data_IF_697236383695
#
_entry.id   IF_697236383695
#
_cell.length_a   1.000
_cell.length_b   1.000
_cell.length_c   1.000
_cell.angle_alpha   90.00
_cell.angle_beta   90.00
_cell.angle_gamma   90.00
#
_symmetry.space_group_name_H-M   'P 1'
#
loop_
_entity.id
_entity.type
_entity.pdbx_description
1 polymer ?
#
# COMPACT_ATOMS: atom_id res chain seq x y z
N UNK A 1 1.91 17.90 -7.14
CA UNK A 1 0.58 17.58 -6.03
C UNK A 1 1.02 16.76 -5.78
N UNK A 2 1.56 16.74 -4.22
CA UNK A 2 2.70 15.92 -2.98
C UNK A 2 1.72 14.72 -3.19
N UNK A 3 0.93 13.56 -3.48
CA UNK A 3 0.15 12.74 -2.79
C UNK A 3 0.70 12.01 -1.30
N UNK A 4 1.85 12.07 -1.52
CA UNK A 4 2.56 11.66 0.56
C UNK A 4 1.94 12.60 0.70
N UNK A 5 1.72 13.96 1.03
CA UNK A 5 1.49 14.86 2.24
C UNK A 5 -0.38 14.82 2.00
N UNK A 6 -0.57 14.33 1.32
CA UNK A 6 -2.58 14.14 1.09
C UNK A 6 -3.15 12.68 1.90
N UNK A 7 -2.25 12.02 1.72
CA UNK A 7 -2.55 10.32 2.33
C UNK A 7 -2.28 10.29 4.14
N UNK A 8 -3.07 11.03 4.78
CA UNK A 8 -3.14 11.15 5.51
C UNK A 8 -3.40 9.44 6.77
N UNK A 9 -3.49 9.57 7.67
CA UNK A 9 -4.05 8.33 8.63
C UNK A 9 -5.34 8.48 8.26
N UNK A 10 -6.17 9.39 8.34
CA UNK A 10 -7.93 9.21 8.74
C UNK A 10 -7.74 8.93 7.07
N UNK A 11 -7.39 9.04 6.29
CA UNK A 11 -7.61 8.86 4.72
C UNK A 11 -7.19 6.87 4.39
N UNK A 12 -6.29 7.08 5.15
CA UNK A 12 -5.78 4.97 5.23
C UNK A 12 -6.78 4.53 5.79
N UNK A 13 -7.74 5.33 7.36
CA UNK A 13 -8.92 4.52 8.03
C UNK A 13 -9.59 4.16 7.25
N UNK A 14 -10.49 5.48 6.22
CA UNK A 14 -11.56 5.27 5.30
C UNK A 14 -11.25 4.50 4.42
N UNK A 15 -10.15 4.18 3.59
CA UNK A 15 -10.20 3.35 2.68
C UNK A 15 -10.13 2.40 3.47
N UNK A 16 -9.76 1.90 4.36
CA UNK A 16 -9.91 0.56 4.90
C UNK A 16 -10.99 0.18 5.13
N UNK A 17 -11.71 1.10 5.66
CA UNK A 17 -12.88 0.36 6.47
C UNK A 17 -14.22 0.52 4.93
N UNK A 18 -13.67 1.09 4.15
CA UNK A 18 -14.69 0.65 2.83
C UNK A 18 -14.24 -0.52 2.20
N UNK A 19 -13.16 -0.94 2.13
CA UNK A 19 -12.36 -2.11 1.24
C UNK A 19 -12.92 -3.15 2.68
N UNK A 20 -13.05 -3.28 3.39
CA UNK A 20 -13.26 -4.33 4.72
C UNK A 20 -14.93 -4.71 4.02
N UNK A 21 -15.74 -3.49 4.62
CA UNK A 21 -16.80 -3.44 4.01
C UNK A 21 -17.16 -4.33 2.69
N UNK A 22 -16.88 -3.60 1.69
CA UNK A 22 -17.52 -4.24 0.64
C UNK A 22 -16.80 -5.34 0.33
N UNK A 23 -15.27 -6.12 0.95
CA UNK A 23 -14.81 -7.55 1.28
C UNK A 23 -16.05 -8.39 1.94
N UNK A 24 -16.37 -7.89 2.52
CA UNK A 24 -17.63 -8.46 3.84
C UNK A 24 -19.08 -8.64 2.66
N UNK A 25 -19.64 -7.65 2.16
CA UNK A 25 -20.12 -7.34 1.23
C UNK A 25 -20.29 -8.47 0.05
N UNK A 26 -19.03 -8.86 -0.70
CA UNK A 26 -18.93 -9.30 -1.01
C UNK A 26 -18.84 -11.06 -1.21
N UNK A 27 -18.30 -11.16 0.17
CA UNK A 27 -18.42 -12.43 0.64
C UNK A 27 -19.82 -13.08 1.24
N UNK A 28 -21.00 -12.41 1.89
CA UNK A 28 -21.73 -12.35 2.29
C UNK A 28 -22.63 -12.92 0.72
N UNK A 29 -22.83 -11.82 -0.21
CA UNK A 29 -23.51 -11.98 -1.25
C UNK A 29 -23.05 -13.64 -2.15
N UNK A 30 -21.88 -14.01 -2.08
CA UNK A 30 -21.12 -15.26 -2.91
C UNK A 30 -21.47 -16.00 -2.14
N UNK A 31 -21.82 -16.15 -0.47
CA UNK A 31 -21.78 -17.57 0.40
C UNK A 31 -20.44 -18.03 0.50
N UNK A 32 -19.34 -17.28 0.76
CA UNK A 32 -17.82 -17.72 1.06
C UNK A 32 -17.72 -17.99 2.52
N UNK A 33 -16.90 -18.93 2.56
CA UNK A 33 -16.03 -19.00 3.87
C UNK A 33 -15.29 -17.61 3.70
N UNK A 34 -15.42 -17.12 5.23
CA UNK A 34 -13.92 -16.48 5.68
C UNK A 34 -12.64 -16.47 5.69
N UNK A 35 -12.95 -18.05 5.34
CA UNK A 35 -11.28 -18.29 5.37
C UNK A 35 -10.75 -18.10 3.28
N UNK A 36 -11.39 -17.39 2.58
CA UNK A 36 -10.82 -17.06 1.50
C UNK A 36 -10.58 -16.21 1.34
N UNK A 37 -10.72 -14.91 2.15
CA UNK A 37 -9.51 -13.66 2.46
C UNK A 37 -8.72 -13.85 2.87
N UNK A 38 -7.68 -15.14 3.42
CA UNK A 38 -6.76 -15.12 4.30
C UNK A 38 -6.06 -15.83 3.29
N UNK A 39 -5.74 -15.51 1.81
CA UNK A 39 -4.55 -16.54 0.81
C UNK A 39 -3.79 -15.89 0.83
N UNK A 40 -2.19 -17.00 0.98
CA UNK A 40 -1.15 -16.36 1.01
C UNK A 40 -1.01 -16.18 -0.38
N UNK A 41 -1.49 -16.40 -1.43
CA UNK A 41 -0.76 -16.08 -2.37
C UNK A 41 -1.34 -14.51 -3.07
N UNK A 42 -2.41 -14.27 -2.51
CA UNK A 42 -2.90 -12.77 -2.29
C UNK A 42 -2.06 -12.18 -1.47
N UNK A 43 -1.60 -12.53 0.03
CA UNK A 43 -0.66 -11.73 0.39
C UNK A 43 0.82 -11.17 -0.43
N UNK A 44 1.52 -12.45 -0.50
CA UNK A 44 2.55 -12.59 -1.65
C UNK A 44 2.54 -11.48 -2.85
N UNK A 45 1.65 -11.73 -3.03
CA UNK A 45 0.80 -10.46 -4.27
C UNK A 45 0.86 -9.57 -3.76
N UNK A 46 0.32 -8.97 -3.21
CA UNK A 46 -0.16 -7.73 -2.17
C UNK A 46 2.01 -7.34 -1.88
N UNK A 47 2.20 -7.96 -1.49
CA UNK A 47 3.88 -7.42 -1.04
C UNK A 47 4.73 -6.63 -2.38
N UNK A 48 5.21 -7.68 -3.09
CA UNK A 48 5.25 -7.85 -4.26
C UNK A 48 4.64 -6.30 -5.18
N UNK A 49 3.95 -5.76 -4.99
CA UNK A 49 2.86 -4.40 -4.96
C UNK A 49 3.11 -3.64 -4.26
N UNK A 50 3.49 -3.68 -2.76
CA UNK A 50 3.70 -2.84 -2.12
C UNK A 50 5.38 -2.24 -2.25
N UNK A 51 6.40 -3.48 -2.64
CA UNK A 51 7.25 -3.11 -2.97
C UNK A 51 7.72 -2.75 -4.19
N UNK A 52 6.74 -2.54 -5.58
CA UNK A 52 6.88 -1.96 -6.36
C UNK A 52 6.42 -0.45 -6.43
N UNK A 53 5.56 -0.34 -5.14
CA UNK A 53 5.44 0.97 -4.92
C UNK A 53 6.78 1.67 -4.41
N UNK A 54 7.89 1.69 -4.09
CA UNK A 54 9.14 2.14 -4.16
C UNK A 54 9.59 2.43 -5.68
N UNK A 55 9.17 2.38 -6.49
CA UNK A 55 9.20 3.29 -8.38
C UNK A 55 8.34 4.38 -7.86
N UNK A 56 7.71 4.58 -7.12
CA UNK A 56 6.72 5.77 -6.99
C UNK A 56 7.75 7.06 -6.07
N UNK A 57 8.26 7.97 -6.40
CA UNK A 57 9.16 8.77 -5.87
C UNK A 57 8.54 10.12 -6.07
N UNK A 58 8.86 11.14 -4.64
CA UNK A 58 8.25 12.59 -4.85
C UNK A 58 9.27 12.80 -4.13
N UNK A 59 10.23 14.34 -5.25
CA UNK A 59 11.20 15.17 -4.19
C UNK A 59 10.59 15.92 -4.34
N UNK A 60 10.85 16.81 -2.97
CA UNK A 60 10.74 17.78 -2.12
C UNK A 60 11.89 18.35 -1.32
N UNK A 61 12.22 20.17 -1.33
CA UNK A 61 13.04 20.62 -0.75
C UNK A 61 12.49 21.81 0.68
N UNK A 62 13.41 21.67 1.61
CA UNK A 62 13.49 22.13 2.91
C UNK A 62 14.75 22.41 3.06
N UNK A 63 15.06 24.11 3.10
CA UNK A 63 15.71 24.92 3.47
C UNK A 63 17.16 24.01 3.00
N UNK A 64 18.11 23.74 3.73
CA UNK A 64 19.60 22.83 2.87
C UNK A 64 19.21 21.17 2.71
N UNK A 65 17.89 21.17 2.91
CA UNK A 65 17.58 19.25 2.78
C UNK A 65 17.10 19.66 1.13
N UNK A 66 17.72 18.02 0.75
CA UNK A 66 16.98 17.66 -0.43
C UNK A 66 15.91 16.66 0.20
N UNK A 67 14.59 16.47 -0.04
CA UNK A 67 14.18 15.53 0.52
C UNK A 67 13.24 14.36 -0.57
N UNK A 68 13.73 12.98 -0.38
CA UNK A 68 13.24 11.85 -1.32
C UNK A 68 12.07 11.25 -0.47
N UNK A 69 11.27 10.89 -0.95
CA UNK A 69 10.05 10.29 -0.22
C UNK A 69 9.55 9.39 -1.57
N UNK A 70 9.68 7.72 -0.96
CA UNK A 70 9.46 6.51 -1.98
C UNK A 70 7.91 5.79 -1.47
N UNK A 71 7.62 5.14 -2.26
CA UNK A 71 6.24 4.14 -1.41
C UNK A 71 4.61 4.68 -2.17
N UNK A 72 3.60 4.06 -2.18
CA UNK A 72 2.61 4.18 -2.64
C UNK A 72 1.36 3.47 -1.94
N UNK A 73 0.61 3.69 -1.63
CA UNK A 73 0.18 5.16 -1.92
C UNK A 73 0.38 6.12 -0.73
N UNK A 74 1.36 5.98 0.19
CA UNK A 74 1.49 6.73 1.43
C UNK A 74 3.57 6.18 1.34
N UNK A 75 4.22 7.42 1.43
CA UNK A 75 5.73 6.94 1.48
C UNK A 75 6.07 6.43 2.72
N UNK A 76 6.96 4.93 2.46
CA UNK A 76 7.93 4.38 3.55
C UNK A 76 8.94 4.14 3.31
N UNK A 77 9.42 4.85 2.57
CA UNK A 77 11.27 5.47 2.36
C UNK A 77 11.05 6.52 2.33
N UNK A 78 12.46 6.73 2.68
CA UNK A 78 12.67 8.53 2.94
C UNK A 78 14.48 8.42 2.75
N UNK A 79 14.24 9.80 2.48
CA UNK A 79 15.82 9.36 1.64
C UNK A 79 16.60 11.41 2.32
N UNK A 80 16.80 11.81 3.05
CA UNK A 80 17.41 13.11 3.18
C UNK A 80 18.99 13.04 3.07
N UNK A 81 19.03 14.05 2.00
CA UNK A 81 20.79 14.65 1.31
C UNK A 81 20.55 16.10 1.08
N UNK A 82 21.83 16.79 1.75
CA UNK A 82 22.28 18.09 2.02
C UNK A 82 22.50 18.28 0.97
N UNK A 83 21.96 19.87 0.44
CA UNK A 83 22.44 20.90 0.08
C UNK A 83 23.59 21.50 -0.33
N UNK A 84 24.51 21.16 0.45
CA UNK A 84 25.57 22.08 1.17
C UNK A 84 26.78 21.62 0.73
N UNK A 85 28.10 22.18 0.22
CA UNK A 85 29.10 21.61 -0.16
C UNK A 85 30.14 20.82 0.28
N UNK A 86 29.57 21.13 1.71
CA UNK A 86 30.48 19.63 2.76
C UNK A 86 30.22 18.27 2.29
N UNK A 87 30.85 17.83 1.42
CA UNK A 87 30.86 16.35 1.02
C UNK A 87 31.08 15.28 1.88
N UNK A 88 31.34 15.43 3.53
CA UNK A 88 31.48 14.80 4.26
C UNK A 88 29.97 14.81 5.16
N UNK A 89 29.24 15.60 5.01
CA UNK A 89 27.40 15.37 5.37
C UNK A 89 26.39 14.61 4.32
N UNK A 90 27.13 13.90 3.43
CA UNK A 90 26.81 13.09 2.41
C UNK A 90 26.30 11.99 3.09
N UNK A 91 26.22 12.20 3.97
CA UNK A 91 25.49 10.83 5.13
C UNK A 91 23.66 11.14 4.99
N UNK A 92 23.33 10.46 3.81
CA UNK A 92 22.16 10.84 3.44
C UNK A 92 21.16 10.56 4.40
N UNK A 93 20.33 10.52 5.20
CA UNK A 93 19.36 10.15 6.47
C UNK A 93 18.44 9.11 5.62
N UNK A 94 18.54 7.76 5.89
CA UNK A 94 17.91 7.19 5.01
C UNK A 94 16.66 6.61 6.18
N UNK A 95 15.35 6.57 5.92
CA UNK A 95 14.43 6.18 6.81
C UNK A 95 13.55 4.88 5.89
N UNK A 96 13.16 4.20 7.05
CA UNK A 96 12.26 3.18 6.34
C UNK A 96 11.02 3.10 7.53
N UNK A 97 9.85 3.83 6.79
CA UNK A 97 8.56 3.85 7.69
C UNK A 97 7.66 2.15 7.55
N UNK A 98 8.07 1.71 9.04
CA UNK A 98 7.32 0.06 8.67
C UNK A 98 5.63 0.17 8.93
N UNK A 99 5.28 1.16 9.56
CA UNK A 99 3.99 1.40 9.48
C UNK A 99 3.40 1.63 8.58
N UNK A 100 3.73 2.77 7.93
CA UNK A 100 3.23 2.92 6.26
C UNK A 100 3.31 2.29 5.14
N UNK A 101 4.27 0.92 5.73
CA UNK A 101 4.98 0.06 4.72
C UNK A 101 3.37 -0.93 4.81
N UNK A 102 3.29 -1.05 6.20
CA UNK A 102 2.28 -1.90 6.44
C UNK A 102 0.75 -1.75 6.20
N UNK A 103 0.56 -0.01 5.82
CA UNK A 103 -0.30 0.63 5.59
C UNK A 103 -1.04 0.34 4.14
N UNK A 104 -0.18 0.22 3.36
CA UNK A 104 0.00 0.50 1.90
C UNK A 104 -0.27 -1.50 1.58
N UNK A 105 0.39 -1.95 2.06
CA UNK A 105 0.55 -3.46 2.17
C UNK A 105 -1.19 -4.25 2.12
N UNK A 106 -1.76 -3.40 3.89
CA UNK A 106 -2.74 -3.79 4.08
C UNK A 106 -4.15 -3.44 2.91
N UNK A 107 -4.41 -2.28 2.74
CA UNK A 107 -5.03 -1.68 1.40
C UNK A 107 -4.69 -2.42 -0.10
N UNK A 108 -3.50 -2.45 -0.34
CA UNK A 108 -3.10 -3.68 -1.63
C UNK A 108 -3.85 -5.01 -1.67
N UNK A 109 -3.54 -5.67 -0.64
CA UNK A 109 -4.18 -6.51 -0.10
C UNK A 109 -5.69 -6.71 -0.19
N UNK A 110 -6.23 -5.64 0.39
CA UNK A 110 -7.51 -5.78 0.24
C UNK A 110 -8.58 -4.83 -0.99
N UNK A 111 -7.98 -4.55 -1.82
CA UNK A 111 -7.76 -4.88 -3.42
C UNK A 111 -8.23 -5.76 -3.84
N UNK A 112 -6.91 -6.52 -3.79
CA UNK A 112 -6.75 -7.79 -4.66
C UNK A 112 -7.60 -8.98 -4.01
N UNK A 113 -7.67 -8.78 -3.12
CA UNK A 113 -8.83 -9.67 -2.47
C UNK A 113 -10.20 -9.18 -2.94
N UNK A 114 -10.63 -8.07 -3.43
CA UNK A 114 -12.12 -7.54 -3.65
C UNK A 114 -11.53 -8.30 -5.27
N UNK A 115 -10.82 -7.77 -6.00
CA UNK A 115 -10.73 -8.41 -7.63
C UNK A 115 -10.35 -9.61 -7.32
N UNK A 116 -10.10 -10.65 -6.31
CA UNK A 116 -10.24 -12.22 -6.41
C UNK A 116 -11.55 -12.46 -6.13
N UNK A 117 -12.35 -11.74 -5.25
CA UNK A 117 -13.56 -12.18 -5.13
C UNK A 117 -14.79 -12.10 -6.02
N UNK A 118 -14.48 -10.90 -6.56
CA UNK A 118 -15.18 -10.75 -7.90
C UNK A 118 -15.10 -11.68 -8.97
N UNK A 119 -13.76 -11.71 -9.20
CA UNK A 119 -13.37 -12.65 -10.94
C UNK A 119 -12.95 -14.15 -10.16
N UNK A 120 -13.02 -14.79 -9.00
CA UNK A 120 -13.53 -15.65 -9.24
C UNK A 120 -14.86 -16.27 -9.09
N UNK A 121 -15.21 -17.15 -10.73
CA UNK A 121 -16.33 -17.27 -11.12
C UNK A 121 -16.96 -18.10 -10.05
N UNK A 122 -17.97 -18.21 -9.90
CA UNK A 122 -18.89 -19.52 -9.24
C UNK A 122 -18.94 -20.55 -9.59
N UNK A 123 -18.04 -21.60 -9.97
CA UNK A 123 -17.68 -22.54 -10.44
C UNK A 123 -19.13 -23.25 -9.52
N UNK A 124 -20.62 -22.91 -9.78
CA UNK A 124 -21.45 -24.06 -9.44
C UNK A 124 -21.21 -25.09 -10.97
N UNK A 125 -20.77 -25.64 -10.32
CA UNK A 125 -20.82 -27.35 -11.45
C UNK A 125 -22.48 -27.62 -11.06
N UNK A 126 -23.07 -26.96 -12.08
CA UNK A 126 -24.94 -27.58 -12.31
C UNK A 126 -24.41 -28.90 -13.21
N UNK A 127 -24.38 -29.98 -11.56
CA UNK A 127 -24.31 -31.47 -11.76
C UNK A 127 -25.85 -31.26 -10.94
N UNK A 128 -26.84 -31.05 -11.83
CA UNK A 128 -28.30 -31.47 -11.64
C UNK A 128 -29.08 -32.61 -12.77
#
# INVERSE_FOLDING_TARGET
>A
MDIHNQFTSMYFLLLFIIFVVINLIILRFKKQNWRVLLDWKVIALAFIITLLGLLYCESSKSNDWLIETSGFPKYFYLKKSSLGKDALMDWGIVQFDYINFLQNLILIFLVLDIFKLIFKRSFKIQNH
#
